data_IF_320150052761
#
_entry.id   IF_320150052761
#
_cell.length_a   1.000
_cell.length_b   1.000
_cell.length_c   1.000
_cell.angle_alpha   90.00
_cell.angle_beta   90.00
_cell.angle_gamma   90.00
#
_symmetry.space_group_name_H-M   'P 1'
#
loop_
_entity.id
_entity.type
_entity.pdbx_description
1 polymer ?
#
# COMPACT_ATOMS: atom_id res chain seq x y z
N UNK A 1 12.10 9.68 6.21
CA UNK A 1 10.91 8.88 6.35
C UNK A 1 10.37 9.66 5.91
N UNK A 2 8.86 9.24 5.30
CA UNK A 2 7.68 9.65 4.41
C UNK A 2 6.18 9.34 5.18
N UNK A 3 5.92 10.14 5.58
CA UNK A 3 4.72 10.12 6.50
C UNK A 3 3.25 10.70 5.16
N UNK A 4 2.64 10.14 4.92
CA UNK A 4 1.36 10.47 3.70
C UNK A 4 0.00 10.28 4.83
N UNK A 5 -1.08 10.99 4.49
CA UNK A 5 -2.08 10.81 4.76
C UNK A 5 -3.41 11.23 3.87
N UNK A 6 -3.95 10.32 3.44
CA UNK A 6 -4.86 10.32 2.38
C UNK A 6 -6.17 9.91 2.99
N UNK A 7 -7.60 10.39 2.44
CA UNK A 7 -8.64 10.39 2.47
C UNK A 7 -9.63 9.47 1.00
N UNK A 8 -10.32 8.58 1.23
CA UNK A 8 -10.96 8.26 0.34
C UNK A 8 -12.70 7.46 0.41
N UNK A 9 -13.18 7.76 -1.03
CA UNK A 9 -14.50 7.51 -0.81
C UNK A 9 -14.84 6.46 -2.19
N UNK A 10 -15.68 5.30 -1.28
CA UNK A 10 -15.94 4.24 -2.58
C UNK A 10 -17.57 4.10 -2.56
N UNK A 11 -18.29 5.40 -2.19
CA UNK A 11 -19.56 5.34 -2.57
C UNK A 11 -20.47 4.09 -1.47
N UNK A 12 -19.84 2.99 -1.46
CA UNK A 12 -20.20 1.64 -1.22
C UNK A 12 -20.44 1.62 0.42
N UNK A 13 -21.48 0.86 0.96
CA UNK A 13 -21.23 0.89 2.86
C UNK A 13 -19.92 0.07 3.05
N UNK A 14 -19.92 0.70 4.10
CA UNK A 14 -18.43 -0.17 4.88
C UNK A 14 -18.53 -1.39 5.06
N UNK A 15 -19.24 -1.94 5.23
CA UNK A 15 -18.54 -3.71 5.66
C UNK A 15 -18.39 -3.94 4.21
N UNK A 16 -18.62 -3.68 2.36
CA UNK A 16 -18.18 -3.84 1.67
C UNK A 16 -16.79 -3.22 1.67
N UNK A 17 -16.41 -2.22 2.12
CA UNK A 17 -14.99 -1.84 2.04
C UNK A 17 -14.49 -2.05 2.85
N UNK A 18 -14.72 -2.52 4.35
CA UNK A 18 -13.99 -3.50 5.18
C UNK A 18 -13.18 -4.72 4.32
N UNK A 19 -14.14 -5.33 3.93
CA UNK A 19 -14.11 -6.77 3.08
C UNK A 19 -13.48 -6.25 1.93
N UNK A 20 -13.61 -5.57 1.18
CA UNK A 20 -12.32 -5.07 0.46
C UNK A 20 -11.03 -4.77 0.70
N UNK A 21 -10.75 -4.40 1.96
CA UNK A 21 -9.17 -3.84 2.69
C UNK A 21 -8.70 -4.98 3.23
N UNK A 22 -9.62 -5.86 3.45
CA UNK A 22 -9.03 -7.38 4.36
C UNK A 22 -8.38 -8.26 3.38
N UNK A 23 -9.26 -7.67 2.20
CA UNK A 23 -8.72 -8.81 0.97
C UNK A 23 -8.05 -9.03 0.25
N UNK A 24 -6.14 -9.48 0.80
CA UNK A 24 -5.09 -8.96 0.23
C UNK A 24 -5.12 -9.20 -1.36
N UNK A 25 -5.79 -10.47 -1.53
CA UNK A 25 -5.68 -10.50 -3.19
C UNK A 25 -6.68 -9.19 -4.28
N UNK A 26 -7.30 -8.48 -3.49
CA UNK A 26 -8.09 -7.99 -4.23
C UNK A 26 -7.57 -6.44 -4.20
N UNK A 27 -6.73 -6.51 -2.78
CA UNK A 27 -6.32 -5.28 -1.94
C UNK A 27 -5.02 -4.02 -3.03
N UNK A 28 -3.61 -5.74 -2.84
CA UNK A 28 -2.73 -6.06 -3.19
C UNK A 28 -2.55 -5.45 -4.66
N UNK A 29 -3.72 -5.33 -5.79
CA UNK A 29 -3.60 -5.01 -7.54
C UNK A 29 -4.11 -3.81 -7.22
N UNK A 30 -4.53 -3.23 -6.12
CA UNK A 30 -4.89 -1.54 -6.25
C UNK A 30 -3.24 -1.17 -6.05
N UNK A 31 -2.76 -1.36 -6.22
CA UNK A 31 -1.47 -0.38 -6.03
C UNK A 31 -0.46 -0.49 -7.42
N UNK A 32 -0.36 0.12 -7.49
CA UNK A 32 0.14 0.33 -9.10
C UNK A 32 1.12 -0.44 -9.07
N UNK A 33 1.30 -1.57 -10.26
CA UNK A 33 2.30 -2.18 -10.34
C UNK A 33 2.36 -3.57 -9.25
N UNK A 34 2.05 -2.94 -8.62
CA UNK A 34 0.89 -4.71 -7.47
C UNK A 34 0.61 -5.95 -7.77
N UNK A 35 1.20 -6.92 -7.23
CA UNK A 35 0.70 -8.25 -7.18
C UNK A 35 1.13 -9.65 -6.38
N UNK A 36 0.10 -9.93 -6.08
CA UNK A 36 0.41 -11.33 -5.42
C UNK A 36 1.08 -12.16 -5.91
N UNK A 37 2.17 -12.45 -5.67
CA UNK A 37 3.26 -13.85 -5.96
C UNK A 37 2.29 -15.03 -5.07
N UNK A 38 2.45 -14.71 -3.69
CA UNK A 38 1.74 -16.19 -3.21
C UNK A 38 1.49 -15.67 -1.61
N UNK A 39 -0.41 -15.94 -1.96
CA UNK A 39 -0.65 -16.22 -0.19
C UNK A 39 -0.15 -17.17 0.99
N UNK A 40 0.48 -16.62 1.81
CA UNK A 40 1.02 -17.17 2.77
C UNK A 40 0.01 -17.75 4.06
N UNK A 41 -1.20 -16.92 4.15
CA UNK A 41 -2.32 -17.12 5.13
C UNK A 41 -3.21 -15.93 4.83
N UNK A 42 -4.62 -15.77 5.58
CA UNK A 42 -5.36 -14.30 4.88
C UNK A 42 -5.14 -13.44 5.62
N UNK A 43 -3.69 -13.19 6.46
CA UNK A 43 -3.32 -11.92 6.74
C UNK A 43 -1.91 -11.84 6.04
N UNK A 44 -1.31 -12.48 5.38
CA UNK A 44 0.41 -12.49 5.02
C UNK A 44 0.10 -13.44 3.36
N UNK A 45 0.86 -12.18 2.75
CA UNK A 45 0.87 -12.60 1.17
C UNK A 45 2.49 -12.09 0.80
N UNK A 46 2.87 -13.05 -0.09
CA UNK A 46 4.28 -12.60 -0.59
C UNK A 46 4.04 -11.43 -2.07
N UNK A 47 4.27 -10.34 -2.29
CA UNK A 47 3.96 -9.23 -3.22
C UNK A 47 5.19 -9.00 -4.14
N UNK A 48 4.59 -8.17 -5.46
CA UNK A 48 5.46 -7.53 -5.93
C UNK A 48 5.07 -6.25 -6.26
N UNK A 49 5.92 -5.05 -6.24
CA UNK A 49 5.15 -3.72 -6.63
C UNK A 49 6.24 -3.70 -7.83
N UNK A 50 6.12 -2.89 -8.93
CA UNK A 50 6.55 -2.22 -9.69
C UNK A 50 6.75 -0.94 -9.76
N UNK A 51 7.70 -0.01 -9.22
CA UNK A 51 7.61 1.46 -9.31
C UNK A 51 8.08 1.88 -10.59
N UNK A 52 7.71 3.06 -11.02
CA UNK A 52 7.87 3.88 -12.22
C UNK A 52 8.36 5.33 -11.23
N UNK A 53 9.76 5.84 -11.77
CA UNK A 53 10.01 6.87 -10.70
C UNK A 53 11.37 7.79 -12.05
N UNK A 54 10.07 8.57 -13.12
CA UNK A 54 11.03 9.18 -14.31
C UNK A 54 10.98 8.21 -14.90
N UNK A 55 12.42 8.54 -15.79
CA UNK A 55 12.69 6.95 -16.81
C UNK A 55 12.88 5.95 -15.96
N UNK A 56 12.73 5.92 -14.55
CA UNK A 56 13.70 4.35 -14.27
C UNK A 56 12.16 3.55 -13.63
N UNK A 57 12.70 2.14 -13.79
CA UNK A 57 11.66 1.60 -13.08
C UNK A 57 12.60 0.30 -11.96
N UNK A 58 11.93 0.63 -10.98
CA UNK A 58 12.65 -0.71 -10.16
C UNK A 58 10.88 -1.48 -9.77
N UNK A 59 11.59 -3.04 -9.35
CA UNK A 59 10.94 -4.00 -8.44
C UNK A 59 11.14 -4.16 -7.10
N UNK A 60 10.01 -4.17 -6.17
CA UNK A 60 10.36 -4.49 -4.99
C UNK A 60 9.68 -5.73 -4.57
N UNK A 61 10.23 -6.61 -4.14
CA UNK A 61 9.44 -7.67 -3.83
C UNK A 61 9.77 -8.59 -2.41
N UNK A 62 8.76 -8.11 -1.67
CA UNK A 62 8.66 -8.29 -0.23
C UNK A 62 7.02 -9.02 0.46
N UNK A 63 6.57 -8.76 1.72
CA UNK A 63 5.47 -9.07 2.08
C UNK A 63 4.54 -7.79 2.68
N UNK A 64 3.23 -8.87 2.79
CA UNK A 64 2.55 -7.39 3.14
C UNK A 64 1.57 -8.02 4.14
N UNK A 65 1.73 -8.00 5.53
CA UNK A 65 0.78 -8.41 6.31
C UNK A 65 0.03 -7.94 7.03
N UNK A 66 -1.48 -7.98 7.80
CA UNK A 66 -2.01 -7.47 8.54
C UNK A 66 -1.59 -7.67 10.22
N UNK A 67 -0.97 -6.72 10.62
CA UNK A 67 -0.85 -6.61 11.76
C UNK A 67 -1.80 -6.36 13.38
N UNK A 68 -2.45 -5.50 12.75
CA UNK A 68 -3.21 -5.34 13.33
C UNK A 68 -4.81 -4.97 12.85
N UNK A 69 -5.97 -5.50 13.43
CA UNK A 69 -7.46 -5.70 13.01
C UNK A 69 -8.45 -5.06 14.25
N UNK A 70 -8.84 -4.28 13.98
CA UNK A 70 -9.79 -4.16 14.72
C UNK A 70 -11.80 -4.00 13.66
N UNK A 71 -12.39 -5.46 14.15
CA UNK A 71 -13.58 -5.18 13.09
C UNK A 71 -14.69 -4.28 13.68
N UNK A 72 -14.98 -3.99 14.69
CA UNK A 72 -16.05 -3.02 15.13
C UNK A 72 -15.57 -1.20 14.99
N UNK A 73 -14.22 -1.25 14.79
CA UNK A 73 -13.50 -0.13 14.66
C UNK A 73 -13.13 0.32 13.42
N UNK A 74 -13.51 -0.33 12.92
CA UNK A 74 -13.03 -0.82 11.44
C UNK A 74 -11.40 -0.27 10.91
N UNK A 75 -10.73 -1.08 12.10
CA UNK A 75 -9.35 0.14 11.43
C UNK A 75 -8.37 -1.39 11.37
N UNK A 76 -7.20 -1.54 10.70
CA UNK A 76 -6.43 -2.48 9.92
C UNK A 76 -5.10 -1.49 10.11
N UNK A 77 -3.88 -2.44 10.52
CA UNK A 77 -2.52 -1.71 10.22
C UNK A 77 -2.32 -2.97 9.30
N UNK A 78 -1.23 -2.36 8.30
CA UNK A 78 -0.76 -3.43 7.30
C UNK A 78 0.68 -3.42 7.20
N UNK A 79 1.97 -4.17 7.67
CA UNK A 79 3.52 -4.33 7.47
C UNK A 79 3.60 -4.71 5.97
N UNK A 80 4.43 -3.55 4.87
CA UNK A 80 5.12 -3.71 3.75
C UNK A 80 6.56 -4.04 4.60
N UNK A 81 7.44 -5.14 4.08
CA UNK A 81 8.84 -5.42 4.24
C UNK A 81 9.34 -5.75 2.84
N UNK A 82 9.75 -5.23 2.10
CA UNK A 82 10.03 -5.27 0.54
C UNK A 82 11.51 -5.11 0.55
N UNK A 83 12.04 -5.51 -0.67
CA UNK A 83 13.68 -5.58 -0.88
C UNK A 83 13.56 -4.72 -2.55
N UNK A 84 14.70 -4.32 -3.12
CA UNK A 84 14.70 -3.89 -4.56
C UNK A 84 15.44 -5.20 -5.22
N UNK A 85 14.63 -5.97 -6.39
CA UNK A 85 15.32 -7.33 -6.75
C UNK A 85 16.86 -6.21 -7.46
N UNK A 86 16.85 -5.50 -7.73
CA UNK A 86 18.32 -4.98 -8.26
C UNK A 86 19.44 -4.86 -7.12
N UNK A 87 18.91 -5.25 -5.72
CA UNK A 87 19.86 -5.27 -5.11
C UNK A 87 20.46 -3.93 -4.22
N UNK A 88 19.13 -3.14 -4.44
CA UNK A 88 19.77 -1.66 -4.54
C UNK A 88 19.01 -0.68 -3.37
N UNK A 89 18.35 -1.48 -2.10
CA UNK A 89 17.70 -1.00 -0.97
C UNK A 89 16.26 -1.89 -0.74
N UNK A 90 15.53 -0.95 0.20
CA UNK A 90 14.07 -1.29 0.49
C UNK A 90 13.08 -0.76 0.40
N UNK A 91 11.51 -0.54 0.65
CA UNK A 91 11.04 0.38 0.68
C UNK A 91 9.91 -0.83 1.18
N UNK A 92 9.83 0.01 2.88
CA UNK A 92 9.05 -0.51 3.81
C UNK A 92 7.95 0.29 4.34
N UNK A 93 6.33 -0.03 4.60
CA UNK A 93 5.64 1.08 5.25
C UNK A 93 4.81 0.42 6.26
N UNK A 94 4.48 0.91 6.74
CA UNK A 94 2.97 0.61 7.76
C UNK A 94 2.27 1.60 7.52
N UNK A 95 0.95 1.17 6.35
CA UNK A 95 -0.29 1.49 6.48
C UNK A 95 -0.96 1.12 7.13
N UNK A 96 -2.13 2.19 8.15
CA UNK A 96 -3.49 2.25 8.68
C UNK A 96 -4.44 2.62 7.91
N UNK A 97 -5.50 1.95 7.91
CA UNK A 97 -6.76 2.11 6.95
C UNK A 97 -7.96 2.50 8.54
N UNK A 98 -8.29 3.62 8.08
CA UNK A 98 -9.23 4.27 9.43
C UNK A 98 -10.70 4.27 8.49
N UNK A 99 -11.85 3.36 8.78
CA UNK A 99 -12.76 3.24 7.66
C UNK A 99 -13.91 3.97 9.00
N UNK A 100 -14.76 5.46 7.81
CA UNK A 100 -15.92 5.58 8.16
C UNK A 100 -16.68 6.29 6.95
N UNK A 101 -17.89 6.12 7.21
CA UNK A 101 -19.19 6.51 6.62
C UNK A 101 -18.84 6.24 4.80
N UNK A 102 -19.02 5.15 4.09
CA UNK A 102 -18.73 4.74 2.70
C UNK A 102 -17.60 4.83 2.15
N UNK A 103 -16.56 5.33 3.02
CA UNK A 103 -14.42 5.26 2.86
C UNK A 103 -13.73 5.38 4.01
N UNK A 104 -12.86 6.00 3.97
CA UNK A 104 -12.14 6.38 5.14
C UNK A 104 -10.78 7.12 4.88
N UNK A 105 -9.71 7.01 5.93
CA UNK A 105 -8.51 7.53 6.21
C UNK A 105 -7.26 6.64 5.75
N UNK A 106 -6.23 6.96 4.70
CA UNK A 106 -5.30 5.92 5.13
C UNK A 106 -3.75 6.72 5.50
N UNK A 107 -3.71 6.20 6.56
CA UNK A 107 -2.09 6.51 6.90
C UNK A 107 -0.73 5.94 6.90
N UNK A 108 -0.19 6.20 5.82
CA UNK A 108 1.09 5.46 5.66
C UNK A 108 2.62 6.03 6.09
N UNK A 109 3.11 5.27 6.45
CA UNK A 109 4.45 5.77 7.41
C UNK A 109 5.61 5.18 6.99
N UNK A 110 6.50 5.99 5.69
CA UNK A 110 7.33 4.96 4.51
C UNK A 110 8.65 5.25 4.83
N UNK A 111 9.43 4.02 4.83
CA UNK A 111 10.98 4.14 5.20
C UNK A 111 11.20 3.50 3.86
N UNK A 112 12.21 4.40 2.96
CA UNK A 112 12.79 3.83 1.63
C UNK A 112 14.27 4.06 1.94
N UNK A 113 15.25 3.29 1.58
CA UNK A 113 16.81 3.32 1.34
C UNK A 113 17.27 3.12 0.14
N UNK A 114 18.59 3.39 -0.08
CA UNK A 114 19.32 3.23 -1.08
C UNK A 114 18.99 3.45 -2.84
N UNK A 115 18.54 3.18 -3.93
CA UNK A 115 18.47 3.96 -4.93
C UNK A 115 16.97 4.61 -5.31
N UNK A 116 16.44 4.18 -5.05
CA UNK A 116 15.01 4.97 -4.60
C UNK A 116 15.16 6.28 -3.81
N UNK A 117 15.63 6.25 -2.72
CA UNK A 117 15.78 7.41 -1.42
C UNK A 117 16.82 7.98 -1.92
N UNK A 118 17.93 8.02 -3.27
CA UNK A 118 19.10 8.75 -3.82
C UNK A 118 18.54 9.59 -4.84
N UNK A 119 16.77 9.44 -4.90
CA UNK A 119 16.21 10.75 -6.20
C UNK A 119 15.76 11.27 -5.40
N UNK A 120 15.98 11.68 -3.82
CA UNK A 120 15.47 12.74 -3.22
C UNK A 120 14.07 13.23 -2.64
N UNK A 121 14.00 13.29 -1.72
CA UNK A 121 13.07 13.17 -0.59
C UNK A 121 11.39 13.77 -1.19
N UNK A 122 11.61 15.10 -2.39
CA UNK A 122 10.63 15.43 -2.58
C UNK A 122 10.24 14.33 -4.10
N UNK A 123 10.95 13.85 -4.47
CA UNK A 123 10.51 12.98 -5.67
C UNK A 123 9.68 11.94 -5.27
N UNK A 124 10.25 11.28 -4.41
CA UNK A 124 9.87 10.06 -3.39
C UNK A 124 8.20 10.20 -2.92
N UNK A 125 7.85 11.58 -2.22
CA UNK A 125 6.87 11.85 -1.97
C UNK A 125 5.98 12.13 -2.88
N UNK A 126 6.69 12.36 -4.03
CA UNK A 126 5.32 12.83 -5.04
C UNK A 126 4.71 11.47 -5.98
N UNK A 127 5.96 10.40 -5.95
CA UNK A 127 5.68 9.07 -6.71
C UNK A 127 4.69 8.51 -5.48
N UNK A 128 4.76 8.59 -4.25
CA UNK A 128 4.31 7.71 -3.15
C UNK A 128 2.98 8.49 -3.03
N UNK A 129 2.10 9.11 -3.16
CA UNK A 129 1.47 10.55 -3.16
C UNK A 129 0.56 10.19 -4.61
N UNK A 130 0.88 9.95 -5.80
CA UNK A 130 0.39 9.21 -7.03
C UNK A 130 0.23 7.89 -6.64
N UNK A 131 1.25 7.42 -6.43
CA UNK A 131 0.95 5.41 -5.78
C UNK A 131 -0.46 5.48 -5.52
N UNK A 132 -0.78 6.43 -4.11
CA UNK A 132 -2.32 6.18 -2.99
C UNK A 132 -3.39 6.89 -3.64
N UNK A 133 -3.15 7.83 -4.58
CA UNK A 133 -4.52 8.44 -5.95
C UNK A 133 -4.69 7.58 -6.26
N UNK A 134 -3.76 6.93 -6.97
CA UNK A 134 -4.56 6.13 -8.01
C UNK A 134 -4.52 4.55 -7.17
N UNK A 135 -4.30 4.18 -6.21
CA UNK A 135 -5.03 3.02 -5.05
C UNK A 135 -6.24 3.15 -4.31
N UNK A 136 -6.79 4.58 -4.33
CA UNK A 136 -7.76 4.99 -3.77
C UNK A 136 -9.02 5.06 -4.99
N UNK A 137 -8.14 5.36 -5.94
CA UNK A 137 -9.12 5.26 -7.50
C UNK A 137 -9.59 3.94 -8.02
N UNK A 138 -8.66 2.91 -8.03
CA UNK A 138 -9.33 1.25 -7.98
C UNK A 138 -9.95 0.84 -6.98
N UNK A 139 -9.48 1.27 -5.53
CA UNK A 139 -10.22 0.43 -4.15
C UNK A 139 -11.79 0.79 -4.71
N UNK A 140 -12.12 2.32 -5.29
CA UNK A 140 -13.40 2.09 -5.05
C UNK A 140 -14.39 1.10 -6.26
N UNK A 141 -13.51 0.78 -6.89
CA UNK A 141 -13.56 0.16 -8.49
C UNK A 141 -14.20 -1.63 -7.47
N UNK A 142 -13.50 -1.64 -6.31
CA UNK A 142 -13.65 -3.50 -6.47
C UNK A 142 -14.34 -3.63 -5.03
#
# INVERSE_FOLDING_TARGET
>A
MVELNHRFDTGKDDADNWQAVLDLDRLIPCVEGGKVLERESDEKAKAEIKVKMGAMSMTFRGTVEVTQRDDDARTAVFAVRSKDTGGSGYANADVTFDLSGGGGDINTKATINGKAASMGEGVVQTVLDAMIKDFTTKLAKI
#
